data_IF_144054961650
#
_entry.id   IF_144054961650
#
_cell.length_a   1.000
_cell.length_b   1.000
_cell.length_c   1.000
_cell.angle_alpha   90.00
_cell.angle_beta   90.00
_cell.angle_gamma   90.00
#
_symmetry.space_group_name_H-M   'P 1'
#
loop_
_entity.id
_entity.type
_entity.pdbx_description
1 polymer ?
#
# COMPACT_ATOMS: atom_id res chain seq x y z
N UNK A 1 -44.20 -24.52 -5.15
CA UNK A 1 -43.45 -24.81 -6.50
C UNK A 1 -42.15 -23.93 -6.51
N UNK A 2 -40.98 -24.52 -6.26
CA UNK A 2 -39.96 -24.13 -5.52
C UNK A 2 -38.89 -23.91 -7.18
N UNK A 3 -39.09 -22.62 -7.56
CA UNK A 3 -38.13 -22.06 -8.36
C UNK A 3 -36.70 -22.31 -8.29
N UNK A 4 -35.90 -23.49 -8.87
CA UNK A 4 -34.54 -24.08 -8.44
C UNK A 4 -33.78 -22.72 -9.42
N UNK A 5 -32.97 -21.84 -8.37
CA UNK A 5 -31.81 -20.83 -9.23
C UNK A 5 -30.93 -22.06 -9.91
N UNK A 6 -31.19 -21.85 -11.13
CA UNK A 6 -29.63 -22.13 -11.80
C UNK A 6 -28.94 -20.99 -11.42
N UNK A 7 -28.30 -21.58 -10.01
CA UNK A 7 -26.55 -20.65 -10.46
C UNK A 7 -25.69 -21.05 -11.24
N UNK A 8 -25.59 -19.90 -12.51
CA UNK A 8 -24.81 -20.18 -13.14
C UNK A 8 -23.14 -20.45 -12.54
N UNK A 9 -22.67 -22.04 -12.20
CA UNK A 9 -21.42 -22.63 -12.33
C UNK A 9 -20.18 -21.49 -13.53
N UNK A 10 -19.44 -20.61 -12.55
CA UNK A 10 -18.56 -20.00 -13.08
C UNK A 10 -17.44 -21.17 -14.02
N UNK A 11 -17.51 -21.39 -15.42
CA UNK A 11 -16.56 -22.45 -15.83
C UNK A 11 -15.20 -21.62 -16.54
N UNK A 12 -14.25 -21.87 -15.38
CA UNK A 12 -12.55 -20.96 -15.80
C UNK A 12 -12.30 -22.58 -16.35
N UNK A 13 -11.44 -21.75 -17.56
CA UNK A 13 -10.54 -22.91 -18.65
C UNK A 13 -9.49 -23.10 -17.77
N UNK A 14 -9.02 -24.64 -17.80
CA UNK A 14 -7.75 -25.04 -16.98
C UNK A 14 -6.52 -23.62 -16.72
N UNK A 15 -6.02 -23.39 -18.09
CA UNK A 15 -4.95 -22.36 -18.01
C UNK A 15 -5.06 -21.18 -17.30
N UNK A 16 -6.57 -20.86 -17.47
CA UNK A 16 -6.56 -19.42 -16.59
C UNK A 16 -6.64 -19.59 -15.33
N UNK A 17 -7.00 -20.93 -14.68
CA UNK A 17 -7.14 -21.21 -13.26
C UNK A 17 -4.94 -21.43 -13.21
N UNK A 18 -4.80 -22.28 -13.79
CA UNK A 18 -2.97 -22.40 -13.67
C UNK A 18 -2.01 -21.50 -13.39
N UNK A 19 -2.20 -20.51 -14.41
CA UNK A 19 -1.88 -18.47 -14.34
C UNK A 19 -2.42 -18.11 -12.92
N UNK A 20 -3.65 -18.28 -12.15
CA UNK A 20 -3.60 -17.23 -11.09
C UNK A 20 -3.03 -18.26 -10.06
N UNK A 21 -2.97 -19.90 -9.85
CA UNK A 21 -2.32 -20.40 -8.74
C UNK A 21 -0.87 -20.12 -8.97
N UNK A 22 -0.37 -19.86 -10.01
CA UNK A 22 1.16 -19.25 -10.00
C UNK A 22 1.77 -18.32 -9.80
N UNK A 23 0.40 -16.73 -10.02
CA UNK A 23 0.59 -15.54 -9.48
C UNK A 23 0.30 -15.92 -7.69
N UNK A 24 -0.23 -16.83 -6.99
CA UNK A 24 -0.44 -17.01 -5.82
C UNK A 24 0.52 -16.94 -5.00
N UNK A 25 1.23 -18.49 -5.59
CA UNK A 25 2.42 -18.82 -5.03
C UNK A 25 3.42 -18.19 -5.16
N UNK A 26 3.55 -17.80 -6.24
CA UNK A 26 5.30 -16.52 -6.71
C UNK A 26 5.14 -15.43 -5.85
N UNK A 27 3.52 -14.70 -4.95
CA UNK A 27 3.65 -13.48 -4.29
C UNK A 27 2.96 -13.58 -3.14
N UNK A 28 2.80 -15.14 -2.89
CA UNK A 28 1.99 -15.12 -1.62
C UNK A 28 0.50 -14.33 -1.26
N UNK A 29 -0.29 -14.77 -1.87
CA UNK A 29 -1.58 -14.31 -1.81
C UNK A 29 -2.41 -14.57 -0.76
N UNK A 30 -2.57 -14.09 -0.20
CA UNK A 30 -4.10 -14.66 0.92
C UNK A 30 -5.27 -14.29 0.08
N UNK A 31 -6.40 -14.85 0.62
CA UNK A 31 -7.69 -14.48 0.18
C UNK A 31 -7.83 -12.89 0.55
N UNK A 32 -7.28 -12.27 1.17
CA UNK A 32 -7.83 -10.86 1.53
C UNK A 32 -7.06 -10.29 0.55
N UNK A 33 -5.93 -10.32 0.30
CA UNK A 33 -5.25 -9.85 -0.92
C UNK A 33 -5.99 -9.68 -2.29
N UNK A 34 -6.41 -10.65 -2.43
CA UNK A 34 -6.96 -11.02 -4.18
C UNK A 34 -8.53 -10.01 -3.64
N UNK A 35 -9.26 -10.28 -2.44
CA UNK A 35 -10.72 -10.00 -2.43
C UNK A 35 -10.24 -7.49 -2.12
N UNK A 36 -9.46 -7.57 -1.73
CA UNK A 36 -8.67 -5.88 -1.49
C UNK A 36 -8.64 -5.68 -2.85
N UNK A 37 -7.66 -6.02 -3.45
CA UNK A 37 -7.05 -5.93 -4.77
C UNK A 37 -8.19 -5.78 -6.29
N UNK A 38 -8.82 -6.63 -5.84
CA UNK A 38 -10.28 -6.65 -7.06
C UNK A 38 -11.05 -5.65 -6.81
N UNK A 39 -11.34 -5.38 -5.53
CA UNK A 39 -12.30 -4.16 -5.02
C UNK A 39 -11.80 -2.55 -5.54
N UNK A 40 -10.64 -2.72 -5.44
CA UNK A 40 -9.96 -1.32 -6.07
C UNK A 40 -9.83 -1.51 -7.60
N UNK A 41 -9.73 -2.55 -8.07
CA UNK A 41 -9.60 -2.67 -9.90
C UNK A 41 -11.04 -2.14 -10.19
N UNK A 42 -12.08 -3.16 -9.96
CA UNK A 42 -13.13 -2.91 -10.14
C UNK A 42 -13.74 -1.22 -9.85
N UNK A 43 -13.71 -0.58 -8.54
CA UNK A 43 -13.47 0.97 -8.42
C UNK A 43 -12.86 1.62 -9.24
N UNK A 44 -12.09 1.00 -10.36
CA UNK A 44 -10.93 2.05 -10.98
C UNK A 44 -11.36 1.77 -12.64
N UNK A 45 -12.01 0.51 -12.78
CA UNK A 45 -12.82 0.19 -14.12
C UNK A 45 -14.07 0.98 -14.28
N UNK A 46 -14.56 1.92 -12.93
CA UNK A 46 -15.87 2.47 -13.18
C UNK A 46 -15.40 3.89 -13.01
N UNK A 47 -14.16 3.88 -13.05
CA UNK A 47 -13.62 5.40 -12.42
C UNK A 47 -13.86 5.92 -11.06
N UNK A 48 -13.94 4.91 -10.26
CA UNK A 48 -14.82 5.31 -8.84
C UNK A 48 -13.23 5.43 -7.98
N UNK A 49 -12.12 4.83 -8.41
CA UNK A 49 -10.71 5.09 -8.10
C UNK A 49 -9.97 6.10 -8.44
N UNK A 50 -9.59 6.98 -8.14
CA UNK A 50 -8.34 8.26 -8.23
C UNK A 50 -7.49 8.48 -6.70
N UNK A 51 -6.88 9.20 -7.10
CA UNK A 51 -5.59 9.40 -5.80
C UNK A 51 -6.76 10.31 -4.48
N UNK A 52 -7.31 11.30 -4.64
CA UNK A 52 -8.24 11.85 -3.69
C UNK A 52 -9.09 10.60 -3.20
N UNK A 53 -9.93 9.79 -3.88
CA UNK A 53 -10.75 8.90 -3.02
C UNK A 53 -9.71 7.69 -2.43
N UNK A 54 -8.50 6.75 -3.11
CA UNK A 54 -7.32 6.67 -2.29
C UNK A 54 -6.84 7.17 -0.78
N UNK A 55 -6.44 8.76 -1.03
CA UNK A 55 -6.36 9.46 0.05
C UNK A 55 -6.92 9.45 1.33
N UNK A 56 -8.46 9.59 1.00
CA UNK A 56 -9.45 9.75 1.92
C UNK A 56 -9.60 8.55 2.34
N UNK A 57 -9.75 6.92 1.86
CA UNK A 57 -9.99 5.78 2.42
C UNK A 57 -9.02 5.50 3.21
N UNK A 58 -7.28 6.16 3.01
CA UNK A 58 -6.43 5.90 4.18
C UNK A 58 -6.48 6.78 5.31
N UNK A 59 -7.14 8.09 5.33
CA UNK A 59 -7.10 8.89 6.25
C UNK A 59 -8.51 8.43 7.35
N UNK A 60 -9.12 7.29 6.71
CA UNK A 60 -10.14 6.65 7.48
C UNK A 60 -9.68 5.57 8.04
N UNK A 61 -9.03 4.91 7.02
CA UNK A 61 -8.68 3.60 7.41
C UNK A 61 -7.55 3.37 8.87
N UNK A 62 -6.71 4.41 9.04
CA UNK A 62 -5.64 4.76 9.71
C UNK A 62 -6.01 4.44 11.09
N UNK A 63 -6.70 5.36 11.74
CA UNK A 63 -7.33 4.74 12.97
C UNK A 63 -7.41 3.34 13.46
N UNK A 64 -8.09 3.28 12.53
CA UNK A 64 -9.07 1.73 12.56
C UNK A 64 -7.80 0.94 12.67
N UNK A 65 -7.03 0.85 11.60
CA UNK A 65 -5.76 -0.42 11.16
C UNK A 65 -4.89 -0.04 12.82
N UNK A 66 -4.01 1.31 12.75
CA UNK A 66 -3.42 1.59 14.30
C UNK A 66 -4.33 0.41 15.36
N UNK A 67 -5.46 0.83 15.99
CA UNK A 67 -6.15 0.69 16.75
C UNK A 67 -6.14 -1.01 16.85
N UNK A 68 -6.47 -1.99 15.41
CA UNK A 68 -6.42 -3.39 15.47
C UNK A 68 -5.25 -3.78 15.67
N UNK A 69 -4.28 -3.20 15.09
CA UNK A 69 -2.37 -3.88 15.44
C UNK A 69 -1.96 -3.32 16.44
N UNK A 70 -2.37 -2.35 17.01
CA UNK A 70 -1.91 -2.21 18.47
C UNK A 70 -2.53 -3.29 19.57
N UNK A 71 -3.94 -3.77 19.56
CA UNK A 71 -4.67 -4.48 20.07
C UNK A 71 -3.98 -6.44 19.65
N UNK A 72 -3.11 -6.25 18.86
CA UNK A 72 -3.29 -7.37 18.44
C UNK A 72 -1.62 -7.79 18.57
N UNK A 73 -0.70 -6.57 19.67
CA UNK A 73 0.31 -6.54 19.85
C UNK A 73 1.19 -7.05 18.19
N UNK A 74 0.97 -6.24 17.38
CA UNK A 74 1.46 -6.14 16.22
C UNK A 74 2.12 -5.01 15.63
N UNK A 75 1.95 -3.81 16.75
CA UNK A 75 2.47 -2.62 16.21
C UNK A 75 3.02 -1.98 17.50
N UNK A 76 4.09 -1.98 17.58
CA UNK A 76 4.67 -1.48 18.70
C UNK A 76 6.46 -0.64 18.17
N UNK A 77 6.34 0.53 18.15
CA UNK A 77 6.78 1.76 17.10
C UNK A 77 8.50 1.62 17.99
N UNK A 78 9.31 1.27 18.15
CA UNK A 78 10.53 1.58 18.34
C UNK A 78 11.06 2.20 18.22
N UNK A 79 12.75 2.96 18.60
CA UNK A 79 13.32 4.08 17.55
C UNK A 79 13.56 5.15 18.86
N UNK A 80 14.91 5.40 18.56
CA UNK A 80 15.24 6.66 19.69
C UNK A 80 14.76 8.14 18.80
N UNK A 81 15.05 8.21 17.79
CA UNK A 81 14.90 9.35 16.23
C UNK A 81 13.42 9.26 15.79
N UNK A 82 12.64 10.35 15.17
CA UNK A 82 11.72 9.97 14.44
C UNK A 82 11.93 9.12 13.18
N UNK A 83 13.00 9.28 12.67
CA UNK A 83 13.69 8.28 11.20
C UNK A 83 13.62 7.29 11.78
N UNK A 84 14.07 6.58 13.00
CA UNK A 84 14.03 5.04 13.70
C UNK A 84 12.89 4.51 13.63
N UNK A 85 11.57 5.93 14.13
CA UNK A 85 10.70 5.02 14.34
C UNK A 85 9.92 4.66 13.42
N UNK A 86 10.08 5.65 12.36
CA UNK A 86 9.15 5.61 10.76
C UNK A 86 9.92 4.12 9.89
N UNK A 87 11.10 3.95 10.13
CA UNK A 87 11.51 2.24 9.91
C UNK A 87 10.83 1.20 10.73
N UNK A 88 10.62 1.54 12.14
CA UNK A 88 10.25 0.39 13.29
C UNK A 88 8.58 0.13 12.31
N UNK A 89 7.82 1.54 12.51
CA UNK A 89 6.92 1.35 12.22
C UNK A 89 6.26 0.44 10.40
N UNK A 90 6.55 1.80 9.44
CA UNK A 90 7.09 0.62 8.34
C UNK A 90 7.21 -0.34 8.28
N UNK A 91 8.20 -1.09 8.66
CA UNK A 91 8.57 -2.55 9.02
C UNK A 91 7.49 -3.41 9.63
N UNK A 92 7.05 -2.84 10.39
CA UNK A 92 5.87 -3.83 11.20
C UNK A 92 4.32 -3.41 10.94
N UNK A 93 4.37 -2.36 9.55
CA UNK A 93 3.27 -2.47 8.74
C UNK A 93 3.14 -3.35 7.82
N UNK A 94 4.17 -3.19 7.48
CA UNK A 94 4.49 -4.53 5.91
C UNK A 94 4.53 -6.30 6.20
N UNK A 95 4.74 -6.24 7.44
CA UNK A 95 4.94 -7.10 8.27
C UNK A 95 3.26 -8.01 8.93
N UNK A 96 2.65 -6.64 9.35
CA UNK A 96 1.41 -7.26 10.06
C UNK A 96 0.37 -7.14 8.84
N UNK A 97 0.53 -6.12 7.66
CA UNK A 97 -0.24 -6.17 6.55
C UNK A 97 0.33 -7.31 4.78
N UNK A 98 1.38 -7.70 5.06
CA UNK A 98 1.79 -8.56 4.21
C UNK A 98 1.97 -7.53 3.21
N UNK A 99 2.15 -6.13 2.96
CA UNK A 99 2.35 -5.60 1.76
C UNK A 99 2.91 -5.65 0.67
N UNK A 100 4.47 -6.35 0.80
CA UNK A 100 5.41 -6.44 0.05
C UNK A 100 6.61 -7.47 0.88
N UNK A 101 7.23 -7.98 -0.45
CA UNK A 101 8.48 -8.75 0.30
C UNK A 101 9.61 -7.89 1.23
N UNK A 102 9.71 -6.96 0.56
CA UNK A 102 10.93 -5.84 1.34
C UNK A 102 10.22 -4.24 1.27
N UNK A 103 10.00 -4.10 2.63
CA UNK A 103 9.77 -2.24 2.28
C UNK A 103 11.68 -1.88 3.13
N UNK A 104 11.67 -0.63 2.59
CA UNK A 104 13.05 0.12 2.94
C UNK A 104 12.53 1.50 3.30
N UNK A 105 13.56 2.18 4.10
CA UNK A 105 13.41 3.02 4.50
C UNK A 105 15.12 4.07 4.12
N UNK A 106 15.18 5.06 3.73
CA UNK A 106 16.14 6.16 3.42
C UNK A 106 16.25 7.27 3.90
N UNK A 107 16.80 7.77 4.14
CA UNK A 107 16.71 9.27 4.23
C UNK A 107 17.82 9.79 3.19
N UNK A 108 17.38 10.96 2.27
CA UNK A 108 17.95 11.65 1.76
C UNK A 108 19.27 12.55 2.17
N UNK A 109 20.14 13.36 1.20
CA UNK A 109 21.17 14.69 2.16
C UNK A 109 20.58 15.63 2.07
N UNK A 110 19.17 16.14 1.63
CA UNK A 110 18.36 17.01 1.51
C UNK A 110 17.39 17.16 2.98
N UNK A 111 17.53 15.96 3.82
CA UNK A 111 16.44 15.84 5.21
C UNK A 111 15.43 15.37 4.81
N UNK A 112 15.05 14.70 3.60
CA UNK A 112 13.92 13.82 2.80
C UNK A 112 13.93 12.65 3.11
N UNK A 113 12.51 11.89 3.27
CA UNK A 113 12.95 10.49 3.73
C UNK A 113 12.35 10.20 2.77
N UNK A 114 12.89 8.90 1.93
CA UNK A 114 12.25 7.61 1.14
C UNK A 114 11.47 6.39 1.74
N UNK A 115 10.46 6.22 1.59
CA UNK A 115 10.34 5.08 1.55
C UNK A 115 10.10 3.79 0.51
N UNK A 116 10.74 3.30 0.41
CA UNK A 116 10.28 2.02 -0.32
C UNK A 116 9.52 0.62 -0.23
N UNK A 117 8.14 0.49 -0.77
CA UNK A 117 7.40 -0.74 -0.84
C UNK A 117 7.74 -1.07 -2.31
N UNK A 118 7.13 -3.02 -2.41
CA UNK A 118 7.41 -3.26 -3.65
C UNK A 118 6.37 -2.94 -4.87
N UNK A 119 7.05 -2.75 -5.71
CA UNK A 119 6.37 -2.06 -6.73
C UNK A 119 5.75 -3.02 -7.61
N UNK A 120 3.99 -2.64 -8.77
CA UNK A 120 3.65 -3.68 -9.49
C UNK A 120 3.10 -4.92 -8.86
N UNK A 121 3.73 -6.27 -9.56
CA UNK A 121 4.07 -7.55 -9.46
C UNK A 121 4.45 -7.93 -7.67
N UNK A 122 4.94 -7.05 -7.24
CA UNK A 122 6.11 -7.51 -5.58
C UNK A 122 5.01 -6.52 -4.58
N UNK A 123 3.91 -6.01 -4.90
CA UNK A 123 3.02 -5.40 -3.78
C UNK A 123 1.33 -6.54 -4.22
N UNK A 124 1.38 -7.09 -3.05
CA UNK A 124 0.25 -7.39 -2.99
C UNK A 124 -0.87 -6.82 -2.56
N UNK A 125 -1.49 -5.73 -2.68
CA UNK A 125 -2.53 -5.03 -3.02
C UNK A 125 -2.50 -4.48 -4.05
N UNK A 126 -1.49 -4.33 -4.76
CA UNK A 126 -1.66 -3.55 -6.47
C UNK A 126 -2.89 -3.91 -7.19
N UNK A 127 -3.89 -3.00 -7.20
CA UNK A 127 -4.87 -3.65 -8.27
C UNK A 127 -4.43 -3.64 -10.02
N UNK A 128 -3.50 -3.11 -9.94
CA UNK A 128 -2.60 -3.27 -11.55
C UNK A 128 -1.97 -5.33 -11.22
N UNK A 129 -1.44 -5.72 -10.17
CA UNK A 129 -0.89 -6.65 -10.20
C UNK A 129 -2.04 -8.08 -9.75
N UNK A 130 -2.25 -7.93 -8.92
CA UNK A 130 -3.38 -8.39 -8.40
C UNK A 130 -4.89 -8.41 -9.15
N UNK A 131 -5.39 -7.58 -8.91
CA UNK A 131 -6.85 -7.50 -9.60
C UNK A 131 -6.90 -7.17 -10.80
N UNK A 132 -5.72 -7.12 -11.65
CA UNK A 132 -5.78 -6.90 -13.41
C UNK A 132 -6.49 -5.64 -13.94
N UNK A 133 -6.58 -4.63 -12.84
CA UNK A 133 -6.83 -3.37 -13.81
C UNK A 133 -6.27 -2.56 -14.26
N UNK A 134 -6.54 -2.11 -15.28
CA UNK A 134 -5.69 -0.52 -16.53
C UNK A 134 -6.02 0.25 -15.06
N UNK A 135 -5.32 0.91 -14.26
CA UNK A 135 -5.61 2.16 -14.05
C UNK A 135 -4.75 3.26 -13.80
N UNK A 136 -5.54 4.68 -14.28
CA UNK A 136 -4.73 5.95 -14.68
C UNK A 136 -3.80 6.42 -13.71
N UNK A 137 -2.62 6.51 -13.38
CA UNK A 137 -1.61 7.08 -12.37
C UNK A 137 -1.19 5.53 -11.11
N UNK A 138 -1.40 5.97 -9.87
CA UNK A 138 -1.07 5.23 -8.92
C UNK A 138 -2.21 4.23 -8.04
N UNK A 139 -3.18 5.70 -7.77
CA UNK A 139 -3.95 5.50 -6.73
C UNK A 139 -3.86 4.51 -5.78
N UNK A 140 -2.57 4.83 -4.99
CA UNK A 140 -2.53 3.80 -3.89
C UNK A 140 -3.05 4.68 -2.88
N UNK A 141 -2.96 3.55 -1.45
CA UNK A 141 -3.51 4.08 -0.39
C UNK A 141 -2.39 4.22 0.51
N UNK A 142 -1.04 3.27 0.78
CA UNK A 142 -0.12 3.06 1.38
C UNK A 142 0.63 4.89 1.55
N UNK A 143 0.83 5.72 1.09
CA UNK A 143 1.27 6.97 0.84
C UNK A 143 0.71 7.90 2.33
N UNK A 144 -0.44 7.57 2.20
CA UNK A 144 -1.45 8.59 3.21
C UNK A 144 -1.61 7.98 4.51
N UNK A 145 -1.54 6.46 4.01
CA UNK A 145 -2.12 5.70 5.37
C UNK A 145 -0.97 5.54 6.57
N UNK A 146 1.20 5.45 5.62
CA UNK A 146 1.85 5.29 6.51
C UNK A 146 2.03 6.82 7.00
N UNK A 147 1.36 7.89 5.96
CA UNK A 147 1.42 9.55 6.95
C UNK A 147 0.59 9.20 8.68
N UNK A 148 -0.48 8.85 7.84
CA UNK A 148 -1.75 9.05 9.25
C UNK A 148 -1.14 8.34 10.65
N UNK A 149 -0.37 6.81 9.95
CA UNK A 149 -0.33 5.82 11.28
C UNK A 149 1.21 6.70 11.65
N UNK A 150 2.04 7.14 10.87
CA UNK A 150 3.40 7.95 11.64
C UNK A 150 3.18 9.40 12.29
N UNK A 151 1.55 10.09 11.91
CA UNK A 151 1.11 10.92 12.96
C UNK A 151 0.79 10.56 14.46
N UNK A 152 -0.03 9.47 14.58
CA UNK A 152 -0.43 8.60 15.15
C UNK A 152 0.34 8.49 16.56
N UNK A 153 1.19 7.71 15.75
CA UNK A 153 2.73 7.16 16.52
C UNK A 153 3.56 8.93 17.00
N UNK A 154 2.91 9.91 17.11
CA UNK A 154 3.39 11.25 17.08
C UNK A 154 4.97 11.50 16.17
N UNK A 155 4.80 10.72 15.26
CA UNK A 155 5.88 11.49 13.99
C UNK A 155 4.90 12.21 13.19
N UNK A 156 5.75 13.42 13.15
CA UNK A 156 4.85 14.85 11.80
C UNK A 156 5.05 14.16 10.85
N UNK A 157 5.28 13.53 10.26
CA UNK A 157 5.23 13.14 8.77
C UNK A 157 3.96 13.89 7.82
N UNK A 158 4.99 14.57 6.89
CA UNK A 158 4.39 15.24 5.56
C UNK A 158 4.46 14.39 4.45
N UNK A 159 4.05 13.97 3.67
CA UNK A 159 3.86 13.57 2.31
C UNK A 159 4.30 14.70 1.06
N UNK A 160 5.16 14.51 0.41
CA UNK A 160 6.12 14.75 -0.39
C UNK A 160 5.68 14.72 -1.72
N UNK A 161 4.55 15.51 -2.15
CA UNK A 161 4.72 15.41 -3.88
C UNK A 161 5.46 15.73 -5.19
N UNK A 162 5.96 14.44 -5.61
CA UNK A 162 6.87 14.76 -6.64
C UNK A 162 6.93 14.94 -8.01
N UNK A 163 7.63 15.82 -8.99
CA UNK A 163 7.22 15.86 -10.21
C UNK A 163 8.33 14.65 -10.70
N UNK A 164 7.02 13.73 -11.53
CA UNK A 164 7.43 12.31 -12.10
C UNK A 164 7.04 12.74 -13.68
N UNK A 165 8.00 12.35 -14.74
CA UNK A 165 7.79 13.09 -15.82
C UNK A 165 6.63 14.27 -16.53
N UNK A 166 7.03 15.13 -16.01
CA UNK A 166 5.86 16.55 -15.87
C UNK A 166 5.06 16.48 -15.11
N UNK A 167 4.68 14.96 -14.88
CA UNK A 167 3.16 14.94 -13.92
C UNK A 167 3.32 15.38 -12.38
N UNK A 168 2.44 15.73 -11.00
CA UNK A 168 2.48 15.38 -9.94
C UNK A 168 1.74 13.71 -9.33
N UNK A 169 2.89 13.36 -8.80
CA UNK A 169 2.71 12.27 -8.36
C UNK A 169 3.35 11.55 -6.66
N UNK A 170 2.26 11.30 -6.07
CA UNK A 170 2.92 10.43 -4.36
C UNK A 170 3.94 9.60 -4.38
N UNK A 171 4.02 8.73 -5.75
CA UNK A 171 4.80 7.76 -5.36
C UNK A 171 5.61 7.57 -7.12
N UNK A 172 7.17 7.51 -7.16
CA UNK A 172 7.82 7.24 -7.90
C UNK A 172 8.24 5.90 -8.03
N UNK A 173 8.05 5.66 -9.06
CA UNK A 173 8.30 4.02 -9.57
C UNK A 173 9.56 3.70 -10.42
N UNK A 174 10.55 2.89 -9.55
CA UNK A 174 11.72 2.92 -10.33
C UNK A 174 12.25 0.96 -9.61
N UNK A 175 12.79 0.93 -10.52
CA UNK A 175 13.18 -0.85 -10.56
C UNK A 175 11.91 -2.05 -10.18
N UNK A 176 11.92 -2.18 -8.79
CA UNK A 176 11.11 -3.31 -8.09
C UNK A 176 10.31 -2.47 -6.94
N UNK A 177 10.22 -0.81 -7.01
CA UNK A 177 9.71 -0.24 -5.63
C UNK A 177 8.74 0.87 -6.07
N UNK A 178 8.29 1.05 -5.56
CA UNK A 178 7.24 2.86 -5.04
C UNK A 178 7.65 3.37 -4.54
N UNK A 179 8.72 4.13 -4.66
CA UNK A 179 9.36 5.50 -3.60
C UNK A 179 8.24 6.00 -3.70
N UNK A 180 8.04 6.56 -2.23
CA UNK A 180 6.67 7.41 -1.52
C UNK A 180 8.08 8.62 -0.48
N UNK A 181 8.23 9.78 -0.98
CA UNK A 181 8.71 10.36 -0.66
C UNK A 181 8.11 11.69 1.18
N UNK A 182 8.92 11.57 2.04
CA UNK A 182 8.78 12.41 3.38
C UNK A 182 9.19 13.25 3.68
N UNK A 183 8.97 14.50 4.18
CA UNK A 183 9.48 15.32 5.14
C UNK A 183 9.01 15.06 6.69
N UNK A 184 9.90 15.00 7.43
CA UNK A 184 9.47 15.22 9.24
C UNK A 184 9.77 16.16 9.45
N UNK A 185 8.72 17.41 9.73
CA UNK A 185 8.46 18.76 10.00
C UNK A 185 9.15 18.62 11.67
N UNK A 186 10.46 19.76 11.37
CA UNK A 186 10.73 19.72 12.97
C UNK A 186 12.23 19.16 12.64
N UNK A 187 12.63 18.13 12.10
CA UNK A 187 13.96 17.65 12.04
C UNK A 187 14.53 18.31 11.48
N UNK A 188 15.79 18.85 11.88
CA UNK A 188 17.08 19.01 11.39
C UNK A 188 18.13 18.47 11.40
N UNK A 189 19.03 17.47 10.86
CA UNK A 189 20.11 16.94 10.94
C UNK A 189 21.03 18.02 11.80
N UNK A 190 21.81 17.46 12.61
CA UNK A 190 22.63 18.25 13.42
C UNK A 190 23.58 18.19 12.60
N UNK A 191 24.05 19.63 11.85
CA UNK A 191 25.06 19.68 10.71
C UNK A 191 26.57 19.44 12.20
#
# INVERSE_FOLDING_TARGET
MAQAVKGSLVEYRPEELEETRRKVVERGLSPCHAFFACILASLAEINALNQAVANFMAKKAAPKIHKYLTAMGKLHVTGNTPVERLESLVKQLNEALEISPEAVVKTEPDGTILVGIGGGRRCRYCPKGVGEAQIPGTACPFPRLIEHLARLEGIDLELVIQRVNGHFEEVRREDKLCWIKYRIRGFREAS
#
